data_IF_365313370140
#
_entry.id   IF_365313370140
#
_cell.length_a   1.000
_cell.length_b   1.000
_cell.length_c   1.000
_cell.angle_alpha   90.00
_cell.angle_beta   90.00
_cell.angle_gamma   90.00
#
_symmetry.space_group_name_H-M   'P 1'
#
loop_
_entity.id
_entity.type
_entity.pdbx_description
1 polymer ?
#
# COMPACT_ATOMS: atom_id res chain seq x y z
N UNK A 1 -16.16 -25.42 11.35
CA UNK A 1 -15.57 -24.46 10.10
C UNK A 1 -14.46 -25.32 9.33
N UNK A 2 -14.15 -25.42 7.58
CA UNK A 2 -13.36 -25.85 7.16
C UNK A 2 -12.17 -25.12 6.99
N UNK A 3 -10.78 -25.90 6.99
CA UNK A 3 -9.64 -24.49 6.96
C UNK A 3 -9.65 -23.87 5.80
N UNK A 4 -10.33 -23.78 4.70
CA UNK A 4 -10.47 -22.96 3.67
C UNK A 4 -11.45 -21.22 4.09
N UNK A 5 -12.33 -22.36 5.09
CA UNK A 5 -13.11 -20.84 5.86
C UNK A 5 -12.76 -19.65 6.47
N UNK A 6 -11.23 -20.39 7.13
CA UNK A 6 -11.16 -19.88 8.29
C UNK A 6 -9.94 -18.92 7.07
N UNK A 7 -8.97 -19.53 6.72
CA UNK A 7 -7.93 -18.57 5.89
C UNK A 7 -8.75 -16.99 5.12
N UNK A 8 -9.72 -18.12 4.18
CA UNK A 8 -10.41 -16.89 3.63
C UNK A 8 -11.25 -15.63 4.42
N UNK A 9 -11.61 -16.00 5.85
CA UNK A 9 -12.56 -15.17 6.71
C UNK A 9 -11.09 -14.06 7.59
N UNK A 10 -9.76 -14.85 7.58
CA UNK A 10 -8.80 -14.16 8.29
C UNK A 10 -8.30 -12.97 7.30
N UNK A 11 -8.17 -13.34 5.98
CA UNK A 11 -7.52 -12.23 4.82
C UNK A 11 -8.57 -11.26 4.61
N UNK A 12 -10.13 -11.61 4.90
CA UNK A 12 -10.73 -10.18 4.99
C UNK A 12 -10.84 -9.54 5.79
N UNK A 13 -10.87 -10.19 6.85
CA UNK A 13 -10.38 -8.96 8.42
C UNK A 13 -9.37 -8.37 8.60
N UNK A 14 -7.97 -8.63 7.65
CA UNK A 14 -6.73 -8.08 7.77
C UNK A 14 -6.89 -6.89 6.24
N UNK A 15 -7.73 -7.24 5.50
CA UNK A 15 -8.13 -6.69 4.39
C UNK A 15 -8.98 -5.08 5.25
N UNK A 16 -9.73 -5.44 5.60
CA UNK A 16 -10.52 -4.39 6.76
C UNK A 16 -10.29 -3.68 7.50
N UNK A 17 -9.10 -4.49 8.40
CA UNK A 17 -7.73 -3.68 9.58
C UNK A 17 -7.26 -2.54 7.99
N UNK A 18 -6.45 -3.31 7.16
CA UNK A 18 -5.82 -2.20 5.92
C UNK A 18 -6.18 -1.49 5.36
N UNK A 19 -7.60 -1.55 5.26
CA UNK A 19 -8.53 -0.50 4.27
C UNK A 19 -8.63 1.25 5.58
N UNK A 20 -8.88 0.53 7.27
CA UNK A 20 -8.87 1.41 7.81
C UNK A 20 -7.59 1.99 8.49
N UNK A 21 -6.64 1.24 8.67
CA UNK A 21 -4.50 1.49 8.65
C UNK A 21 -4.79 2.97 7.53
N UNK A 22 -4.86 2.28 6.53
CA UNK A 22 -4.54 3.20 5.24
C UNK A 22 -5.18 4.41 5.47
N UNK A 23 -6.74 4.82 5.52
CA UNK A 23 -7.54 6.34 6.18
C UNK A 23 -6.61 6.82 7.04
N UNK A 24 -6.02 5.93 7.96
CA UNK A 24 -5.50 6.52 9.51
C UNK A 24 -4.02 7.13 9.35
N UNK A 25 -3.54 6.37 8.39
CA UNK A 25 -1.85 7.03 8.23
C UNK A 25 -1.82 8.35 7.23
N UNK A 26 -3.04 8.10 5.96
CA UNK A 26 -3.21 9.34 5.33
C UNK A 26 -4.01 9.99 5.56
N UNK A 27 -4.48 10.70 7.03
CA UNK A 27 -4.80 11.35 7.31
C UNK A 27 -6.13 12.06 7.56
N UNK A 28 -6.99 11.12 7.21
CA UNK A 28 -8.54 10.34 7.17
C UNK A 28 -9.00 10.62 8.95
N UNK A 29 -8.04 10.41 9.70
CA UNK A 29 -8.66 10.38 11.18
C UNK A 29 -7.82 11.94 11.83
N UNK A 30 -7.56 12.70 11.02
CA UNK A 30 -6.86 13.70 11.38
C UNK A 30 -7.33 14.85 12.79
N UNK A 31 -8.65 14.52 12.71
CA UNK A 31 -8.82 14.87 14.23
C UNK A 31 -9.10 14.00 15.90
N UNK A 32 -9.15 12.73 15.68
CA UNK A 32 -8.87 11.91 16.75
C UNK A 32 -7.28 11.86 17.31
N UNK A 33 -6.72 13.34 18.16
CA UNK A 33 -5.02 13.16 18.18
C UNK A 33 -4.27 13.61 17.59
N UNK A 34 -3.30 14.06 17.96
CA UNK A 34 -2.41 14.33 16.59
C UNK A 34 -0.99 12.87 17.46
N UNK A 35 -1.65 11.78 17.01
CA UNK A 35 -1.02 10.69 16.95
C UNK A 35 0.17 10.38 16.43
N UNK A 36 1.21 10.39 17.07
CA UNK A 36 2.88 10.53 16.01
C UNK A 36 2.92 9.30 15.10
N UNK A 37 4.03 9.77 14.20
CA UNK A 37 3.95 8.72 12.89
C UNK A 37 4.60 6.94 13.55
N UNK A 38 5.61 7.50 14.54
CA UNK A 38 5.60 6.45 15.40
C UNK A 38 4.89 5.67 15.86
N UNK A 39 3.73 5.94 16.92
CA UNK A 39 2.61 4.93 16.89
C UNK A 39 2.21 4.23 15.84
N UNK A 40 1.96 4.78 15.13
CA UNK A 40 1.77 4.27 13.64
C UNK A 40 1.86 3.20 13.50
N UNK A 41 3.41 3.35 13.22
CA UNK A 41 4.49 2.50 12.45
C UNK A 41 4.03 0.90 13.68
N UNK A 42 4.08 1.38 14.89
CA UNK A 42 4.05 0.72 16.03
C UNK A 42 2.57 -0.35 15.95
N UNK A 43 1.85 0.13 15.14
CA UNK A 43 0.50 -0.73 15.52
C UNK A 43 0.87 -1.44 14.27
N UNK A 44 1.44 -0.66 12.88
CA UNK A 44 1.32 -1.80 11.56
C UNK A 44 1.99 -3.15 12.16
N UNK A 45 3.21 -2.76 12.60
CA UNK A 45 4.24 -4.15 13.23
C UNK A 45 3.39 -5.09 13.74
N UNK A 46 2.29 -4.79 15.08
CA UNK A 46 1.34 -5.05 16.07
C UNK A 46 0.87 -5.96 15.19
N UNK A 47 0.37 -5.15 13.53
CA UNK A 47 -1.04 -6.14 12.92
C UNK A 47 -0.27 -7.09 11.99
N UNK A 48 0.79 -6.57 11.46
CA UNK A 48 1.85 -7.73 10.94
C UNK A 48 1.88 -8.99 11.34
N UNK A 49 2.76 -8.69 12.52
CA UNK A 49 2.90 -10.01 13.42
C UNK A 49 1.46 -10.76 14.27
N UNK A 50 0.72 -10.29 14.10
CA UNK A 50 -0.70 -10.92 14.28
C UNK A 50 -1.38 -11.51 13.10
N UNK A 51 -1.01 -11.18 11.92
CA UNK A 51 -1.47 -11.80 10.37
C UNK A 51 -0.14 -12.87 10.53
N UNK A 52 0.80 -13.27 10.85
CA UNK A 52 1.65 -14.18 11.03
C UNK A 52 1.49 -15.16 12.04
N UNK A 53 1.10 -14.75 13.14
CA UNK A 53 0.56 -15.88 14.19
C UNK A 53 -0.96 -16.32 13.61
N UNK A 54 -1.72 -15.72 12.77
CA UNK A 54 -3.00 -16.46 12.23
C UNK A 54 -3.00 -17.12 11.31
N UNK A 55 -1.56 -16.95 10.64
CA UNK A 55 -1.07 -17.77 9.33
C UNK A 55 -0.46 -18.96 9.74
N UNK A 56 0.37 -19.03 11.08
CA UNK A 56 0.81 -20.43 11.16
C UNK A 56 0.75 -20.66 12.62
N UNK A 57 -0.28 -20.13 12.78
CA UNK A 57 -1.05 -20.63 14.37
C UNK A 57 0.25 -21.26 15.25
N UNK A 58 1.44 -20.30 15.46
CA UNK A 58 2.55 -20.34 16.45
C UNK A 58 3.65 -19.12 16.23
N UNK A 59 4.30 -19.08 16.93
CA UNK A 59 5.18 -17.93 17.66
C UNK A 59 6.67 -17.91 17.04
N UNK A 60 6.92 -19.30 16.58
CA UNK A 60 8.18 -19.30 16.11
C UNK A 60 8.73 -18.52 14.78
N UNK A 61 8.27 -17.36 14.79
CA UNK A 61 8.31 -16.44 13.68
C UNK A 61 9.37 -15.74 14.62
N UNK A 62 8.99 -15.35 15.76
CA UNK A 62 9.26 -14.14 16.56
C UNK A 62 10.78 -14.38 16.93
N UNK A 63 11.45 -15.51 16.54
CA UNK A 63 13.05 -15.41 16.37
C UNK A 63 13.58 -15.16 15.21
N UNK A 64 13.11 -15.12 14.25
CA UNK A 64 13.69 -15.13 12.84
C UNK A 64 13.70 -13.66 12.63
N UNK A 65 15.34 -13.70 12.04
CA UNK A 65 15.22 -12.29 11.06
C UNK A 65 14.93 -12.09 10.08
N UNK A 66 14.32 -13.12 9.43
CA UNK A 66 13.27 -13.07 7.95
C UNK A 66 12.00 -12.22 8.26
N UNK A 67 11.53 -12.49 9.89
CA UNK A 67 10.11 -11.78 9.88
C UNK A 67 10.02 -10.35 9.76
N UNK A 68 11.22 -10.08 10.53
CA UNK A 68 11.61 -8.60 10.92
C UNK A 68 12.10 -7.70 9.68
N UNK A 69 12.64 -8.25 8.56
CA UNK A 69 12.71 -7.69 7.37
C UNK A 69 11.65 -7.76 6.35
N UNK A 70 10.50 -8.68 6.29
CA UNK A 70 9.39 -8.78 5.80
C UNK A 70 8.48 -7.76 6.54
N UNK A 71 8.61 -7.15 7.89
CA UNK A 71 7.35 -6.32 8.67
C UNK A 71 8.11 -5.00 7.92
N UNK A 72 9.59 -4.51 8.28
CA UNK A 72 10.29 -3.71 7.77
C UNK A 72 9.85 -3.12 6.26
N UNK A 73 10.22 -3.69 5.01
CA UNK A 73 10.21 -4.33 4.21
C UNK A 73 8.51 -3.17 3.75
N UNK A 74 7.34 -3.93 4.41
CA UNK A 74 5.76 -3.40 4.22
C UNK A 74 5.81 -2.55 4.92
N UNK A 75 6.47 -1.99 6.26
CA UNK A 75 6.19 -0.81 6.49
C UNK A 75 6.90 0.65 5.62
N UNK A 76 8.31 0.58 5.10
CA UNK A 76 9.14 1.11 4.23
C UNK A 76 8.10 0.99 3.01
N UNK A 77 7.35 0.39 2.19
CA UNK A 77 6.24 0.24 1.02
C UNK A 77 5.03 1.38 1.54
N UNK A 78 4.52 1.42 2.43
CA UNK A 78 3.48 2.28 3.40
C UNK A 78 4.39 3.59 3.25
N UNK A 79 5.16 4.08 3.86
CA UNK A 79 6.35 5.35 4.13
C UNK A 79 6.52 5.90 2.54
N UNK A 80 7.05 4.83 2.18
CA UNK A 80 7.71 5.53 0.98
C UNK A 80 6.89 5.82 -0.10
N UNK A 81 5.63 4.66 -0.19
CA UNK A 81 4.62 5.21 -1.39
C UNK A 81 3.90 6.06 -1.42
N UNK A 82 3.67 6.31 -0.05
CA UNK A 82 2.83 7.87 0.33
C UNK A 82 3.40 8.88 -0.21
N UNK A 83 3.07 9.40 -1.05
CA UNK A 83 3.00 10.85 -1.62
C UNK A 83 2.29 11.30 -2.98
N UNK A 84 1.91 12.41 -3.00
CA UNK A 84 1.05 13.51 -3.27
C UNK A 84 0.76 13.46 -4.28
N UNK A 85 0.84 11.91 -5.17
CA UNK A 85 0.15 11.53 -6.59
C UNK A 85 -1.14 11.11 -6.65
N UNK A 86 -2.23 11.16 -5.51
CA UNK A 86 -3.08 11.69 -4.96
C UNK A 86 -4.26 11.78 -5.75
N UNK A 87 -3.87 12.88 -6.63
CA UNK A 87 -5.11 13.19 -7.81
C UNK A 87 -5.07 12.30 -9.28
N UNK A 88 -5.57 11.24 -9.61
CA UNK A 88 -5.15 10.94 -11.16
C UNK A 88 -6.03 11.77 -12.53
N UNK A 89 -7.01 12.55 -11.72
CA UNK A 89 -7.58 13.53 -12.52
C UNK A 89 -6.52 15.21 -12.27
N UNK A 90 -5.66 15.23 -11.58
CA UNK A 90 -5.22 16.74 -11.59
C UNK A 90 -3.90 16.76 -12.74
N UNK A 91 -4.60 18.14 -13.57
CA UNK A 91 -3.81 18.87 -14.39
C UNK A 91 -2.59 19.71 -13.93
N UNK A 92 -2.81 19.99 -12.60
CA UNK A 92 -1.65 20.66 -12.00
C UNK A 92 -0.16 19.95 -11.78
N UNK A 93 1.33 20.66 -11.66
CA UNK A 93 2.13 20.18 -11.21
C UNK A 93 2.16 19.83 -10.13
N UNK A 94 2.34 18.42 -9.70
CA UNK A 94 2.62 18.22 -8.29
C UNK A 94 3.62 18.33 -8.13
N UNK A 95 4.19 19.35 -6.87
CA UNK A 95 5.12 19.45 -6.14
C UNK A 95 5.37 18.34 -5.21
N UNK A 96 6.39 17.48 -5.47
CA UNK A 96 6.31 16.61 -4.71
C UNK A 96 6.48 15.29 -5.49
N UNK A 97 6.58 14.89 -6.70
CA UNK A 97 7.20 14.19 -7.54
C UNK A 97 8.69 13.64 -7.36
N UNK A 98 8.83 12.32 -7.34
CA UNK A 98 10.12 11.69 -7.35
C UNK A 98 11.00 11.57 -8.51
N UNK A 99 12.03 12.65 -8.26
CA UNK A 99 12.39 12.94 -9.92
C UNK A 99 12.46 11.91 -10.93
N UNK A 100 12.97 10.05 -10.23
CA UNK A 100 13.02 9.48 -11.54
C UNK A 100 11.99 8.84 -11.75
N UNK A 101 10.46 9.22 -10.67
CA UNK A 101 9.29 9.08 -11.85
C UNK A 101 9.18 10.17 -12.89
N UNK A 102 9.47 11.42 -12.45
CA UNK A 102 9.49 12.54 -13.45
C UNK A 102 10.19 12.19 -14.80
N UNK A 103 11.34 11.21 -14.16
CA UNK A 103 12.25 11.11 -15.56
C UNK A 103 11.97 10.33 -16.22
N UNK A 104 11.18 9.29 -15.88
CA UNK A 104 10.73 8.32 -16.99
C UNK A 104 9.36 8.32 -17.60
N UNK A 105 8.67 9.38 -16.80
CA UNK A 105 6.84 9.89 -17.50
C UNK A 105 7.34 11.23 -18.47
N UNK A 106 8.71 11.61 -18.43
CA UNK A 106 8.71 12.30 -19.47
C UNK A 106 9.56 11.73 -20.94
N UNK A 107 10.01 10.58 -20.60
CA UNK A 107 10.65 9.37 -21.58
C UNK A 107 9.34 9.07 -22.29
N UNK A 108 8.38 8.67 -21.71
CA UNK A 108 7.05 8.05 -22.39
C UNK A 108 6.50 8.80 -22.92
N UNK A 109 6.49 10.49 -22.40
CA UNK A 109 4.91 10.78 -22.88
C UNK A 109 5.49 12.90 -23.73
N UNK A 110 6.78 12.74 -23.23
CA UNK A 110 7.58 13.70 -23.44
C UNK A 110 7.09 14.92 -22.29
N UNK A 111 7.81 15.55 -23.00
CA UNK A 111 8.46 17.14 -21.70
C UNK A 111 7.23 17.91 -20.90
N UNK A 112 6.24 17.79 -21.97
CA UNK A 112 4.56 18.26 -21.51
C UNK A 112 3.32 17.73 -21.35
N UNK A 113 3.94 16.07 -21.64
CA UNK A 113 2.65 15.36 -22.10
C UNK A 113 2.53 14.76 -20.62
N UNK A 114 2.60 14.48 -19.19
CA UNK A 114 2.47 13.80 -18.29
C UNK A 114 1.71 14.41 -17.06
N UNK A 115 1.80 15.41 -17.14
CA UNK A 115 0.51 16.53 -16.31
C UNK A 115 -1.09 16.01 -16.66
N UNK A 116 -1.51 14.14 -16.70
CA UNK A 116 -3.16 14.32 -17.53
C UNK A 116 -3.17 12.96 -16.42
N UNK A 117 -4.52 12.09 -16.58
CA UNK A 117 -5.04 11.03 -16.23
C UNK A 117 -4.12 10.09 -16.63
N UNK A 118 -3.25 9.78 -18.00
CA UNK A 118 -2.68 8.74 -17.75
C UNK A 118 -0.85 9.29 -17.23
N UNK A 119 -0.56 10.01 -17.01
CA UNK A 119 0.74 10.18 -16.52
C UNK A 119 0.39 9.72 -14.93
N UNK A 120 -0.47 10.30 -14.03
CA UNK A 120 -1.03 10.10 -12.97
C UNK A 120 -1.10 8.98 -12.54
N UNK A 121 -1.43 8.22 -13.63
CA UNK A 121 -1.52 6.45 -13.30
C UNK A 121 -0.63 5.88 -13.30
N UNK A 122 0.39 6.36 -14.36
CA UNK A 122 1.58 5.35 -14.65
C UNK A 122 2.74 5.87 -13.66
N UNK A 123 2.40 7.13 -13.42
CA UNK A 123 3.63 7.66 -11.89
C UNK A 123 3.02 7.26 -10.73
N UNK A 124 1.81 6.64 -10.32
CA UNK A 124 1.41 5.99 -9.20
C UNK A 124 1.67 4.46 -9.37
N UNK A 125 1.68 3.80 -10.47
CA UNK A 125 2.04 2.33 -11.16
C UNK A 125 3.63 2.28 -10.96
N UNK A 126 4.27 3.21 -11.26
CA UNK A 126 5.63 3.13 -11.02
C UNK A 126 6.11 3.34 -9.67
N UNK A 127 5.43 4.16 -9.18
CA UNK A 127 5.76 4.00 -7.91
C UNK A 127 5.82 3.02 -6.51
N UNK A 128 4.46 2.57 -6.20
CA UNK A 128 3.85 1.27 -5.92
C UNK A 128 4.29 0.27 -5.92
N UNK A 129 4.72 -0.06 -7.48
CA UNK A 129 5.72 -1.02 -7.85
C UNK A 129 7.18 -0.95 -7.39
N UNK A 130 7.11 0.09 -7.26
CA UNK A 130 9.02 0.39 -7.14
C UNK A 130 9.17 -0.27 -5.65
N UNK A 131 8.31 -0.40 -4.56
CA UNK A 131 8.37 -0.38 -3.35
C UNK A 131 7.87 -1.85 -3.19
N UNK A 132 6.94 -2.10 -3.76
CA UNK A 132 6.47 -3.54 -3.73
C UNK A 132 7.55 -4.56 -4.00
N UNK A 133 8.09 -4.37 -5.24
CA UNK A 133 9.76 -5.02 -5.36
C UNK A 133 10.32 -5.15 -4.06
N UNK A 134 10.68 -4.47 -3.56
CA UNK A 134 11.11 -4.32 -2.09
C UNK A 134 10.62 -5.47 -1.43
N UNK A 135 9.71 -5.57 -1.12
CA UNK A 135 8.71 -6.48 -0.09
C UNK A 135 8.71 -7.64 -0.70
N UNK A 136 8.20 -7.89 -2.17
CA UNK A 136 8.63 -9.22 -2.82
C UNK A 136 9.52 -9.98 -2.41
N UNK A 137 10.73 -9.21 -3.15
CA UNK A 137 12.34 -9.42 -2.24
C UNK A 137 12.41 -10.14 -1.12
N UNK A 138 12.02 -9.27 0.24
CA UNK A 138 11.73 -9.86 1.69
C UNK A 138 11.05 -10.93 1.91
N UNK A 139 9.88 -11.13 1.21
CA UNK A 139 9.03 -11.92 1.06
C UNK A 139 9.06 -13.35 0.50
N UNK A 140 10.26 -13.36 -0.27
CA UNK A 140 10.77 -14.53 -1.12
C UNK A 140 9.60 -14.60 -2.21
N UNK A 141 8.35 -13.94 -2.62
CA UNK A 141 7.09 -13.55 -2.96
C UNK A 141 6.70 -12.90 -4.04
N UNK A 142 7.36 -12.67 -5.56
CA UNK A 142 6.71 -11.81 -6.53
C UNK A 142 5.68 -11.59 -6.36
N UNK A 143 4.59 -12.35 -5.95
CA UNK A 143 2.69 -12.11 -6.48
C UNK A 143 2.70 -10.86 -5.66
N UNK A 144 3.54 -10.14 -4.41
CA UNK A 144 3.78 -8.98 -4.19
C UNK A 144 3.44 -7.62 -4.83
N UNK A 145 4.19 -7.84 -6.05
CA UNK A 145 4.69 -6.86 -6.82
C UNK A 145 2.79 -6.65 -7.60
N UNK A 146 2.21 -6.78 -7.35
CA UNK A 146 0.90 -6.78 -7.69
C UNK A 146 0.07 -5.77 -6.85
N UNK A 147 0.61 -5.12 -5.75
CA UNK A 147 0.83 -3.78 -5.31
C UNK A 147 0.33 -2.68 -6.23
N UNK A 148 1.45 -2.78 -6.48
CA UNK A 148 1.63 -1.63 -7.92
C UNK A 148 -0.18 -1.54 -8.49
N UNK A 149 -0.17 -2.40 -9.28
CA UNK A 149 -1.45 -2.72 -10.03
C UNK A 149 -2.66 -2.37 -9.04
N UNK A 150 -3.19 -3.24 -7.92
CA UNK A 150 -4.29 -3.17 -7.18
C UNK A 150 -4.26 -1.76 -6.89
N UNK A 151 -3.12 -1.74 -6.00
CA UNK A 151 -3.61 0.41 -5.66
C UNK A 151 -3.65 1.25 -6.60
N UNK A 152 -2.90 1.05 -8.36
CA UNK A 152 -3.52 1.88 -9.36
C UNK A 152 -4.61 1.63 -9.83
N UNK A 153 -5.36 0.82 -9.86
CA UNK A 153 -6.50 0.50 -10.21
C UNK A 153 -7.94 0.92 -8.93
N UNK A 154 -7.07 0.89 -7.64
CA UNK A 154 -8.25 1.72 -6.40
C UNK A 154 -8.47 3.30 -7.02
N UNK A 155 -7.36 3.93 -7.41
CA UNK A 155 -7.45 4.88 -7.25
C UNK A 155 -8.52 5.69 -8.87
N UNK A 156 -8.16 4.80 -10.02
CA UNK A 156 -8.69 4.62 -11.21
C UNK A 156 -10.38 4.71 -10.98
N UNK A 157 -10.46 3.45 -10.41
CA UNK A 157 -11.67 3.02 -10.11
C UNK A 157 -12.47 3.70 -9.39
N UNK A 158 -12.07 4.52 -8.66
CA UNK A 158 -12.91 5.64 -7.04
C UNK A 158 -12.45 7.05 -8.25
N UNK A 159 -12.15 7.29 -9.09
CA UNK A 159 -11.74 8.92 -9.29
C UNK A 159 -12.82 9.78 -9.89
N UNK A 160 -14.24 9.10 -10.18
CA UNK A 160 -15.00 9.83 -10.41
C UNK A 160 -16.38 9.87 -9.19
N UNK A 161 -15.64 9.15 -8.07
CA UNK A 161 -16.56 9.02 -7.00
C UNK A 161 -16.73 10.05 -6.23
N UNK A 162 -17.61 10.59 -5.27
CA UNK A 162 -17.35 11.35 -4.48
C UNK A 162 -16.34 11.14 -3.53
N UNK A 163 -15.12 12.24 -3.02
CA UNK A 163 -14.23 11.98 -1.98
C UNK A 163 -13.33 10.99 -2.78
N UNK A 164 -12.45 10.71 -3.84
CA UNK A 164 -12.27 9.81 -4.86
C UNK A 164 -11.00 9.28 -3.87
N UNK A 165 -10.00 10.39 -3.40
CA UNK A 165 -9.02 10.13 -2.75
C UNK A 165 -8.68 9.22 -1.73
N UNK A 166 -10.06 9.46 -0.52
CA UNK A 166 -10.69 8.49 0.17
C UNK A 166 -10.75 7.12 0.22
N UNK A 167 -11.78 6.81 -0.82
CA UNK A 167 -12.29 5.89 -1.07
C UNK A 167 -11.09 5.20 -1.40
N UNK A 168 -10.45 5.52 -2.70
CA UNK A 168 -8.89 5.00 -2.90
C UNK A 168 -7.97 4.73 -2.18
N UNK A 169 -8.31 5.05 -0.75
CA UNK A 169 -6.90 4.94 -0.26
C UNK A 169 -7.64 3.72 0.89
N UNK A 170 -8.47 3.70 1.28
CA UNK A 170 -9.48 2.20 1.91
C UNK A 170 -9.13 1.11 0.49
N UNK A 171 -9.42 0.88 -0.48
CA UNK A 171 -9.44 -0.15 -1.07
C UNK A 171 -8.19 -0.76 -1.78
N UNK A 172 -6.77 0.62 -1.36
CA UNK A 172 -5.88 0.13 -1.50
C UNK A 172 -5.51 -0.63 -0.35
N UNK A 173 -5.66 0.08 0.56
CA UNK A 173 -5.40 -0.52 2.21
C UNK A 173 -5.84 -2.01 2.49
N UNK A 174 -7.42 -1.79 2.22
CA UNK A 174 -8.30 -3.63 2.14
C UNK A 174 -6.87 -4.66 1.31
N UNK A 175 -6.85 -4.10 -0.04
CA UNK A 175 -6.28 -5.17 -1.59
C UNK A 175 -4.64 -5.44 -0.86
N UNK A 176 -3.96 -4.48 -0.33
CA UNK A 176 -2.67 -4.58 -0.10
C UNK A 176 -2.55 -5.53 1.26
N UNK A 177 -3.01 -5.19 2.14
CA UNK A 177 -3.37 -6.28 3.33
C UNK A 177 -3.83 -7.40 3.20
N UNK A 178 -4.35 -7.92 2.13
CA UNK A 178 -4.72 -9.13 1.63
C UNK A 178 -3.77 -9.62 0.88
N UNK A 179 -3.10 -9.14 -0.28
CA UNK A 179 -2.12 -10.10 -0.91
C UNK A 179 -0.77 -9.96 0.04
N UNK A 180 -0.52 -8.78 1.12
CA UNK A 180 0.72 -9.10 1.92
C UNK A 180 -0.17 -10.84 3.08
N UNK A 181 -1.02 -11.31 3.65
CA UNK A 181 -1.50 -12.01 3.98
C UNK A 181 -1.35 -13.41 2.95
N UNK A 182 -1.58 -12.82 2.19
CA UNK A 182 -1.61 -14.16 0.55
C UNK A 182 -0.04 -14.57 0.65
N UNK A 183 0.42 -13.41 0.63
CA UNK A 183 2.40 -14.00 0.23
C UNK A 183 2.98 -13.71 1.53
N UNK A 184 2.17 -14.60 2.69
CA UNK A 184 3.08 -14.87 4.07
C UNK A 184 3.10 -16.05 4.10
#
# INVERSE_FOLDING_TARGET
MKEKNRTLLAALTFGAIGALWRRWYGGGFGKAGKITRFFKYLALIIVCLTMMYVKTLCFTFLGDFTTYEQIASFAYHWARSHGDYFYVWSEGKDEGRIRWIDFTLRLIYGKDGYYNFKGNVTGLFLRYTSTACVVAFFLHNPLFILSGLLTTLSYVATSKMEKPTAKAEWLAGALNFILFFVCL
#
